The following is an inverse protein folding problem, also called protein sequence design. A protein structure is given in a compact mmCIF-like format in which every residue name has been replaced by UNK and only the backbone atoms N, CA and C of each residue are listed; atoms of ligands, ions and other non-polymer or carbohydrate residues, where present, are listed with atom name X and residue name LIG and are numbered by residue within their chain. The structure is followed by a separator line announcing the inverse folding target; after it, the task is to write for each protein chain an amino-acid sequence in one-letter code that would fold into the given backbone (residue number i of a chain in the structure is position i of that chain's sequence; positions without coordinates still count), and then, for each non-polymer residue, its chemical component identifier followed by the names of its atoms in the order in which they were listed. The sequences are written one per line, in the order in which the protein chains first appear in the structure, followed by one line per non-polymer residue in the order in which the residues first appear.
data_IF_318089380752
#
_entry.id   IF_318089380752
#
_cell.length_a   1.000
_cell.length_b   1.000
_cell.length_c   1.000
_cell.angle_alpha   90.00
_cell.angle_beta   90.00
_cell.angle_gamma   90.00
#
_symmetry.space_group_name_H-M   'P 1'
#
loop_
_entity.id
_entity.type
_entity.pdbx_description
1 polymer ?
#
# COMPACT_ATOMS: atom_id res chain seq x y z
N UNK A 1 -2.65 2.04 12.25
CA UNK A 1 -2.15 1.05 13.21
C UNK A 1 -0.59 1.55 14.22
N UNK A 2 -0.29 0.75 14.35
CA UNK A 2 0.73 1.25 15.85
C UNK A 2 1.98 1.26 15.61
N UNK A 3 2.56 2.04 15.90
CA UNK A 3 3.80 1.98 15.78
C UNK A 3 4.64 0.71 17.09
N UNK A 4 5.29 -0.59 16.66
CA UNK A 4 5.92 -1.67 17.74
C UNK A 4 6.77 -1.21 18.55
N UNK A 5 7.27 -0.06 18.62
CA UNK A 5 7.89 0.37 19.69
C UNK A 5 8.04 1.66 20.76
N UNK A 6 6.89 2.36 20.45
CA UNK A 6 6.20 3.68 20.87
C UNK A 6 4.90 3.65 20.90
N UNK A 7 4.09 2.78 20.43
CA UNK A 7 2.66 2.59 20.24
C UNK A 7 1.78 3.50 19.75
N UNK A 8 2.33 4.53 19.11
CA UNK A 8 2.07 5.75 18.44
C UNK A 8 1.36 5.31 17.02
N UNK A 9 -0.04 5.93 17.23
CA UNK A 9 -1.25 5.53 16.29
C UNK A 9 -0.58 6.00 15.12
N UNK A 10 -0.42 5.70 14.14
CA UNK A 10 -0.65 5.98 12.16
C UNK A 10 -1.24 5.81 11.47
N UNK A 11 -1.61 6.26 10.53
CA UNK A 11 -3.26 5.93 9.64
C UNK A 11 -2.80 6.32 7.86
N UNK A 12 -1.96 5.27 7.45
CA UNK A 12 -1.60 4.86 6.26
C UNK A 12 -3.14 5.15 5.16
N UNK A 13 -2.56 6.24 3.90
CA UNK A 13 -3.29 6.20 3.00
C UNK A 13 -3.05 6.10 1.79
N UNK A 14 -2.94 5.03 1.50
CA UNK A 14 -2.26 4.79 0.12
C UNK A 14 -3.43 4.65 -1.18
N UNK A 15 -3.27 5.47 -1.92
CA UNK A 15 -4.14 5.31 -3.68
C UNK A 15 -3.14 5.33 -4.47
N UNK A 16 -3.08 4.51 -5.06
CA UNK A 16 -2.47 3.70 -6.01
C UNK A 16 -3.15 3.84 -7.54
N UNK A 17 -3.01 4.66 -8.76
CA UNK A 17 -3.49 4.38 -9.82
C UNK A 17 -2.70 3.68 -10.90
N UNK A 18 -2.88 3.00 -11.67
CA UNK A 18 -2.27 2.10 -12.64
C UNK A 18 -3.02 2.58 -14.04
N UNK A 19 -2.87 3.25 -14.55
CA UNK A 19 -3.34 3.25 -16.11
C UNK A 19 -2.43 1.99 -16.66
N UNK A 20 -2.97 0.97 -17.37
CA UNK A 20 -2.82 -0.07 -18.31
C UNK A 20 -2.91 0.34 -19.49
N UNK A 21 -2.63 -0.05 -20.52
CA UNK A 21 -2.96 -0.22 -21.86
C UNK A 21 -2.21 -1.75 -22.21
N UNK A 22 -2.55 -2.46 -22.62
CA UNK A 22 -2.14 -3.85 -23.61
C UNK A 22 -1.07 -4.62 -22.30
N UNK A 23 -1.30 -4.40 -21.16
CA UNK A 23 -1.13 -5.37 -20.16
C UNK A 23 -1.73 -6.48 -19.11
N UNK A 24 -1.41 -7.42 -18.94
CA UNK A 24 -2.07 -8.26 -18.16
C UNK A 24 -1.57 -8.33 -17.01
N UNK A 25 -2.42 -8.10 -15.82
CA UNK A 25 -2.01 -7.67 -14.43
C UNK A 25 -1.72 -9.07 -13.90
N UNK A 26 -0.59 -9.13 -13.40
CA UNK A 26 -0.25 -10.62 -12.51
C UNK A 26 -0.91 -10.23 -11.43
N UNK A 27 -1.06 -11.27 -11.31
CA UNK A 27 -1.87 -11.05 -9.39
C UNK A 27 -1.68 -11.63 -8.52
N UNK A 28 -0.17 -11.02 -8.22
CA UNK A 28 1.14 -10.82 -7.10
C UNK A 28 1.64 -9.94 -7.16
N UNK A 29 0.95 -8.86 -6.93
CA UNK A 29 2.20 -7.76 -5.96
C UNK A 29 2.54 -7.53 -5.08
N UNK A 30 3.75 -8.09 -4.22
CA UNK A 30 4.04 -7.36 -3.12
C UNK A 30 4.90 -6.51 -2.80
N UNK A 31 3.96 -5.12 -2.68
CA UNK A 31 4.97 -3.92 -2.01
C UNK A 31 5.60 -3.73 -0.68
N UNK A 32 6.58 -3.87 -0.81
CA UNK A 32 7.47 -3.10 0.25
C UNK A 32 7.29 -1.63 0.58
N UNK A 33 6.54 -1.25 2.18
CA UNK A 33 6.45 0.36 1.97
C UNK A 33 7.51 0.41 3.63
N UNK A 34 8.54 1.11 3.31
CA UNK A 34 9.33 1.34 4.80
C UNK A 34 8.55 2.96 5.21
N UNK A 35 8.56 3.22 6.72
CA UNK A 35 7.78 3.92 7.33
C UNK A 35 9.06 4.55 8.48
N UNK A 36 9.23 5.57 8.85
CA UNK A 36 9.44 6.40 9.89
C UNK A 36 8.88 6.93 10.97
N UNK A 37 8.91 6.19 11.96
CA UNK A 37 8.22 6.91 13.29
C UNK A 37 8.32 8.17 13.66
N UNK A 38 7.83 9.56 13.35
CA UNK A 38 8.47 10.75 14.02
C UNK A 38 8.79 11.00 15.44
N UNK A 39 7.77 10.12 16.13
CA UNK A 39 7.96 10.37 17.33
C UNK A 39 9.02 9.76 18.08
N UNK A 40 9.65 8.41 17.41
CA UNK A 40 10.71 7.68 18.12
C UNK A 40 12.00 7.20 17.12
N UNK A 41 11.60 7.92 15.92
CA UNK A 41 12.44 7.50 14.76
C UNK A 41 12.86 6.11 14.41
N UNK A 42 11.79 5.49 14.73
CA UNK A 42 11.90 3.84 14.24
C UNK A 42 12.00 3.66 12.86
N UNK A 43 12.66 2.95 11.90
CA UNK A 43 12.17 2.90 11.15
C UNK A 43 11.68 1.30 10.99
N UNK A 44 10.52 1.16 10.10
CA UNK A 44 10.07 -0.34 10.29
C UNK A 44 9.51 -0.31 8.41
N UNK A 45 9.56 -1.60 8.02
CA UNK A 45 9.10 -2.51 6.97
C UNK A 45 7.90 -3.05 6.92
N UNK A 46 6.76 -2.71 6.12
CA UNK A 46 5.11 -3.42 6.54
C UNK A 46 5.24 -4.37 4.62
N UNK A 47 5.03 -5.42 4.83
CA UNK A 47 4.11 -5.93 3.06
C UNK A 47 2.96 -5.25 2.55
N UNK A 48 3.24 -4.09 2.00
CA UNK A 48 1.37 -4.55 1.21
C UNK A 48 1.23 -5.13 0.54
N UNK A 49 0.33 -6.51 1.02
CA UNK A 49 -0.19 -7.32 0.37
C UNK A 49 -1.13 -6.68 -0.06
N UNK A 50 -1.67 -6.98 -1.34
CA UNK A 50 -3.12 -6.33 -2.12
C UNK A 50 -4.09 -7.34 -1.99
N UNK A 51 -4.79 -7.22 -1.13
CA UNK A 51 -6.14 -7.77 -0.77
C UNK A 51 -7.41 -6.99 -1.89
N UNK A 52 -6.91 -7.60 -3.26
CA UNK A 52 -7.89 -6.43 -4.17
C UNK A 52 -9.24 -7.03 -4.00
N UNK A 53 -10.02 -6.36 -3.61
CA UNK A 53 -11.07 -6.29 -4.32
C UNK A 53 -11.12 -5.55 -5.69
N UNK A 54 -10.84 -5.97 -6.67
CA UNK A 54 -10.72 -5.23 -7.82
C UNK A 54 -12.24 -5.10 -8.50
N UNK A 55 -12.50 -3.91 -8.26
CA UNK A 55 -13.70 -3.46 -8.74
C UNK A 55 -12.93 -2.65 -10.57
N UNK A 56 -13.33 -3.50 -11.74
CA UNK A 56 -12.74 -3.36 -12.47
C UNK A 56 -14.05 -2.50 -13.16
N UNK A 57 -14.00 -1.48 -13.54
CA UNK A 57 -14.74 -0.77 -14.38
C UNK A 57 -14.40 -0.27 -15.60
N UNK A 58 -14.82 -0.65 -16.74
CA UNK A 58 -14.63 -0.70 -18.20
C UNK A 58 -14.93 1.25 -18.10
N UNK A 59 -13.93 1.86 -18.64
CA UNK A 59 -14.22 2.98 -19.17
C UNK A 59 -14.28 2.87 -20.68
N UNK A 60 -15.52 3.61 -20.35
CA UNK A 60 -16.59 3.87 -21.66
C UNK A 60 -16.58 5.01 -22.08
N UNK A 61 -15.85 5.05 -22.82
CA UNK A 61 -15.56 6.06 -24.46
C UNK A 61 -14.92 7.46 -23.81
#
# INVERSE_FOLDING_TARGET
MNCPHCGNVFVIKLAAKVNCIGCRVLSSMTTIMTIECEKCNQISQLPIQNKTIMNIEKDKG
#
